data_IF_972947699200
#
_entry.id   IF_972947699200
#
_cell.length_a   1.000
_cell.length_b   1.000
_cell.length_c   1.000
_cell.angle_alpha   90.00
_cell.angle_beta   90.00
_cell.angle_gamma   90.00
#
_symmetry.space_group_name_H-M   'P 1'
#
loop_
_entity.id
_entity.type
_entity.pdbx_description
1 polymer ?
#
# COMPACT_ATOMS: atom_id res chain seq x y z
N UNK A 1 14.05 -0.10 -4.78
CA UNK A 1 14.14 -0.12 -2.80
C UNK A 1 13.43 -0.77 -2.28
N UNK A 2 11.69 -0.03 -2.96
CA UNK A 2 10.39 0.27 -2.26
C UNK A 2 10.18 -1.59 -1.89
N UNK A 3 10.08 -2.48 -3.09
CA UNK A 3 9.57 -3.91 -3.11
C UNK A 3 10.69 -4.89 -2.37
N UNK A 4 11.87 -4.72 -2.23
CA UNK A 4 12.96 -5.09 -1.52
C UNK A 4 12.58 -4.85 -0.24
N UNK A 5 12.76 -3.72 0.39
CA UNK A 5 12.36 -3.10 1.42
C UNK A 5 10.97 -3.57 2.28
N UNK A 6 9.83 -3.58 1.15
CA UNK A 6 8.51 -4.32 2.09
C UNK A 6 8.77 -6.22 2.46
N UNK A 7 10.22 -6.79 1.35
CA UNK A 7 9.59 -8.19 1.65
C UNK A 7 11.08 -8.18 2.72
N UNK A 8 11.55 -7.06 2.91
CA UNK A 8 12.27 -7.48 4.32
C UNK A 8 11.43 -7.58 5.63
N UNK A 9 10.61 -6.36 5.71
CA UNK A 9 9.45 -6.03 6.18
C UNK A 9 8.87 -8.00 6.97
N UNK A 10 8.65 -8.35 5.50
CA UNK A 10 7.76 -9.21 5.83
C UNK A 10 8.39 -10.66 6.16
N UNK A 11 9.44 -10.64 5.58
CA UNK A 11 10.62 -11.57 6.02
C UNK A 11 10.89 -11.89 7.53
N UNK A 12 11.10 -10.47 7.84
CA UNK A 12 11.72 -10.45 9.68
C UNK A 12 10.60 -10.98 10.55
N UNK A 13 9.34 -11.65 9.93
CA UNK A 13 7.99 -12.24 10.52
C UNK A 13 7.59 -11.58 12.08
N UNK A 14 7.99 -10.46 12.25
CA UNK A 14 7.63 -9.69 13.53
C UNK A 14 6.21 -9.59 13.71
N UNK A 15 5.52 -9.72 14.78
CA UNK A 15 3.92 -9.21 15.12
C UNK A 15 3.74 -7.80 15.06
N UNK A 16 2.56 -7.38 13.76
CA UNK A 16 2.60 -6.37 12.97
C UNK A 16 3.15 -6.29 11.56
N UNK A 17 3.94 -7.21 11.53
CA UNK A 17 4.83 -6.88 10.06
C UNK A 17 3.94 -6.63 8.80
N UNK A 18 2.86 -7.27 8.73
CA UNK A 18 1.61 -7.03 7.77
C UNK A 18 1.24 -5.51 7.70
N UNK A 19 1.08 -5.23 8.95
CA UNK A 19 0.70 -3.77 9.01
C UNK A 19 1.84 -2.41 9.08
N UNK A 20 2.79 -2.82 8.85
CA UNK A 20 3.96 -1.76 8.64
C UNK A 20 3.84 -2.05 7.32
N UNK A 21 3.70 -3.00 6.94
CA UNK A 21 4.03 -3.24 4.91
C UNK A 21 2.72 -2.24 4.41
N UNK A 22 1.61 -2.53 4.82
CA UNK A 22 0.38 -2.23 4.18
C UNK A 22 0.68 -0.55 4.31
N UNK A 23 0.99 0.12 5.97
CA UNK A 23 1.42 1.37 5.88
C UNK A 23 2.05 1.74 4.75
N UNK A 24 3.45 1.67 4.55
CA UNK A 24 3.99 1.83 3.46
C UNK A 24 3.58 2.01 2.33
N UNK A 25 2.66 1.14 1.99
CA UNK A 25 1.48 1.34 0.55
C UNK A 25 0.76 2.35 0.29
N UNK A 26 0.28 2.39 1.74
CA UNK A 26 -0.71 3.13 1.97
C UNK A 26 -0.50 4.84 2.17
N UNK A 27 0.94 4.97 2.42
CA UNK A 27 1.65 6.15 2.57
C UNK A 27 1.92 6.50 0.88
N UNK A 28 1.62 5.80 -0.01
CA UNK A 28 1.34 6.53 -1.63
C UNK A 28 0.05 7.27 -2.30
N UNK A 29 -1.10 7.03 -1.50
CA UNK A 29 -2.36 7.66 -1.56
C UNK A 29 -2.42 8.79 -1.88
N UNK A 30 -1.68 10.32 -1.15
CA UNK A 30 -1.94 11.22 -1.51
C UNK A 30 -0.80 11.41 -3.05
N UNK A 31 0.19 10.76 -2.85
CA UNK A 31 1.39 11.08 -3.86
C UNK A 31 0.35 10.37 -5.61
N UNK A 32 -0.35 9.63 -5.42
CA UNK A 32 -1.22 9.32 -6.41
C UNK A 32 -1.99 9.91 -7.28
N UNK A 33 -2.19 11.55 -6.47
CA UNK A 33 -3.02 12.37 -6.65
C UNK A 33 -2.19 13.74 -7.24
N UNK A 34 -1.13 13.46 -7.51
CA UNK A 34 0.22 14.67 -6.99
C UNK A 34 1.17 14.09 -8.06
N UNK A 35 1.87 14.68 -9.01
CA UNK A 35 2.98 14.64 -10.17
C UNK A 35 2.99 13.96 -11.27
N UNK A 36 2.69 12.65 -11.55
CA UNK A 36 1.97 11.53 -12.37
C UNK A 36 0.89 11.09 -12.03
N UNK A 37 -0.23 11.67 -12.18
CA UNK A 37 -1.90 11.12 -11.85
C UNK A 37 -1.95 9.36 -11.99
N UNK A 38 -2.07 8.93 -10.98
CA UNK A 38 -2.21 7.27 -10.89
C UNK A 38 -0.63 6.44 -11.23
N UNK A 39 0.69 7.52 -10.66
CA UNK A 39 1.86 6.72 -10.87
C UNK A 39 2.82 7.12 -9.35
N UNK A 40 3.50 6.51 -9.84
CA UNK A 40 4.70 6.33 -8.60
C UNK A 40 6.02 7.65 -8.81
N UNK A 41 6.73 8.44 -8.25
CA UNK A 41 7.45 9.31 -8.97
C UNK A 41 8.95 8.05 -8.60
N UNK A 42 9.81 8.38 -9.16
CA UNK A 42 11.36 7.49 -8.90
C UNK A 42 12.13 7.91 -7.54
N UNK A 43 11.71 8.72 -6.88
CA UNK A 43 12.48 9.63 -6.08
C UNK A 43 11.56 10.60 -4.64
N UNK A 44 11.47 11.17 -3.37
CA UNK A 44 11.02 12.01 -2.76
C UNK A 44 12.16 12.39 -2.17
N UNK A 45 11.83 13.84 -1.60
CA UNK A 45 13.08 14.33 -0.59
C UNK A 45 12.67 14.27 0.12
N UNK A 46 13.62 13.75 1.48
CA UNK A 46 13.85 13.03 2.84
C UNK A 46 12.98 13.97 3.98
N UNK A 47 12.93 15.34 3.60
CA UNK A 47 12.38 16.32 4.53
C UNK A 47 11.16 16.40 3.81
N UNK A 48 9.89 16.69 4.97
CA UNK A 48 8.66 17.34 4.61
C UNK A 48 8.64 18.72 3.68
N UNK A 49 7.91 18.48 3.11
CA UNK A 49 6.30 17.61 2.09
C UNK A 49 7.41 16.68 2.00
N UNK A 50 8.33 16.39 1.27
CA UNK A 50 8.59 15.07 0.48
C UNK A 50 8.43 15.05 -0.88
N UNK A 51 8.34 16.08 -1.32
CA UNK A 51 8.33 16.35 -2.42
C UNK A 51 9.18 15.45 -3.97
N UNK A 52 8.38 14.83 -4.79
CA UNK A 52 8.83 14.02 -5.71
C UNK A 52 9.68 14.75 -6.83
N UNK A 53 10.88 13.73 -7.16
CA UNK A 53 11.73 14.03 -8.01
C UNK A 53 11.63 12.58 -9.22
N UNK A 54 12.86 13.41 -9.77
CA UNK A 54 13.52 12.32 -11.02
C UNK A 54 12.27 11.76 -12.09
N UNK A 55 12.31 10.71 -12.46
CA UNK A 55 11.43 10.61 -13.15
C UNK A 55 10.29 10.38 -12.31
N UNK A 56 8.76 11.00 -13.36
CA UNK A 56 7.10 11.16 -12.73
C UNK A 56 6.71 9.83 -13.02
N UNK A 57 7.19 8.88 -13.99
CA UNK A 57 6.62 7.30 -13.90
C UNK A 57 7.83 6.47 -14.76
N UNK A 58 8.18 5.60 -13.43
CA UNK A 58 8.75 4.56 -13.95
C UNK A 58 8.33 3.32 -13.68
N UNK A 59 8.22 2.34 -14.41
CA UNK A 59 7.83 1.03 -15.32
C UNK A 59 7.97 0.31 -14.12
N UNK A 60 9.42 0.23 -13.74
CA UNK A 60 10.14 -0.25 -12.47
C UNK A 60 9.35 -0.25 -10.92
N UNK A 61 9.07 1.10 -10.89
CA UNK A 61 8.23 1.59 -9.67
C UNK A 61 6.84 1.02 -9.29
N UNK A 62 5.94 1.34 -10.41
CA UNK A 62 4.75 0.87 -10.51
C UNK A 62 4.54 -0.74 -9.91
N UNK A 63 5.82 -1.26 -10.67
CA UNK A 63 5.75 -2.82 -11.10
C UNK A 63 5.80 -2.65 -9.71
N UNK A 64 7.13 -2.29 -8.59
CA UNK A 64 6.94 -3.02 -7.21
C UNK A 64 5.99 -3.11 -6.12
N UNK A 65 5.69 -1.68 -6.18
CA UNK A 65 4.45 -1.45 -5.75
C UNK A 65 3.55 -3.00 -5.82
N UNK A 66 2.82 -2.71 -7.05
CA UNK A 66 2.09 -3.70 -7.27
C UNK A 66 2.15 -5.22 -6.60
N UNK A 67 3.55 -5.60 -7.14
CA UNK A 67 3.79 -6.78 -7.24
C UNK A 67 3.87 -7.34 -5.44
N UNK A 68 4.48 -6.05 -4.28
CA UNK A 68 4.15 -6.05 -2.98
C UNK A 68 2.93 -6.30 -2.18
N UNK A 69 2.20 -5.81 -3.12
CA UNK A 69 0.17 -5.89 -3.15
C UNK A 69 -0.22 -7.23 -3.18
N UNK A 70 0.30 -7.33 -4.16
CA UNK A 70 -0.21 -9.28 -4.79
C UNK A 70 0.40 -10.26 -3.56
N UNK A 71 1.63 -10.08 -3.87
CA UNK A 71 2.10 -11.21 -2.99
C UNK A 71 2.43 -11.30 -1.45
N UNK A 72 1.45 -10.20 -0.65
CA UNK A 72 1.44 -9.83 0.51
C UNK A 72 -0.05 -9.39 0.87
N UNK A 73 -0.48 -9.71 -0.27
CA UNK A 73 -2.40 -9.24 0.45
C UNK A 73 -2.38 -7.92 0.80
N UNK A 74 -1.57 -6.81 0.58
CA UNK A 74 -1.58 -5.71 1.15
C UNK A 74 -2.75 -4.62 0.46
N UNK A 75 -3.86 -5.15 0.44
CA UNK A 75 -5.40 -4.55 -0.05
C UNK A 75 -6.58 -4.55 0.26
N UNK A 76 -6.91 -4.34 0.41
CA UNK A 76 -8.73 -4.20 1.19
C UNK A 76 -9.66 -5.13 -0.23
N UNK A 77 -9.66 -6.53 0.26
CA UNK A 77 -11.29 -7.14 -0.80
C UNK A 77 -12.12 -6.42 -0.44
N UNK A 78 -12.99 -6.32 -1.26
CA UNK A 78 -14.64 -5.92 -1.13
C UNK A 78 -15.40 -7.23 -0.80
N UNK A 79 -14.97 -7.64 0.00
CA UNK A 79 -16.09 -8.78 0.74
C UNK A 79 -16.79 -8.12 1.75
N UNK A 80 -17.80 -7.32 1.72
CA UNK A 80 -18.90 -7.17 2.47
C UNK A 80 -19.64 -8.27 2.67
N UNK A 81 -19.23 -9.04 3.71
CA UNK A 81 -20.29 -10.16 4.35
C UNK A 81 -21.26 -9.52 4.86
N UNK A 82 -22.49 -9.35 4.51
CA UNK A 82 -23.39 -8.72 5.22
C UNK A 82 -24.33 -10.14 6.57
N UNK A 83 -23.65 -9.86 7.30
CA UNK A 83 -24.00 -10.15 8.80
C UNK A 83 -25.07 -9.98 9.16
N UNK A 84 -26.31 -10.54 8.69
CA UNK A 84 -27.03 -10.83 9.05
C UNK A 84 -27.66 -11.78 10.20
N UNK A 85 -26.98 -10.96 11.63
CA UNK A 85 -27.43 -11.61 12.81
C UNK A 85 -28.83 -11.73 13.15
N UNK A 86 -29.43 -12.70 12.76
CA UNK A 86 -30.70 -13.11 13.41
C UNK A 86 -30.74 -12.73 14.95
N UNK A 87 -31.99 -11.60 15.23
CA UNK A 87 -32.47 -11.69 16.73
C UNK A 87 -34.00 -11.59 15.95
N UNK A 88 -34.76 -12.81 16.49
CA UNK A 88 -34.83 -12.98 17.55
C UNK A 88 -35.98 -11.58 17.86
N UNK A 89 -36.92 -11.18 17.40
CA UNK A 89 -38.29 -10.67 18.01
C UNK A 89 -39.30 -11.86 17.54
N UNK A 90 -39.78 -12.21 18.80
CA UNK A 90 -40.77 -12.72 19.48
C UNK A 90 -42.23 -12.62 18.57
N UNK A 91 -42.85 -13.51 18.19
CA UNK A 91 -44.53 -13.79 17.95
C UNK A 91 -44.19 -15.11 18.48
#
# INVERSE_FOLDING_TARGET
LLGTYVDAIMKLNAKGAKQDAKEVIDNFAYHLNEGCIGSVSEIFDADAPHHPRGCVAQAWGVAEVLRVMMDYELYETGKKESKSKKAAAEA
#
